data_IF_376508108420
#
_entry.id   IF_376508108420
#
_cell.length_a   1.000
_cell.length_b   1.000
_cell.length_c   1.000
_cell.angle_alpha   90.00
_cell.angle_beta   90.00
_cell.angle_gamma   90.00
#
_symmetry.space_group_name_H-M   'P 1'
#
loop_
_entity.id
_entity.type
_entity.pdbx_description
1 polymer ?
#
# COMPACT_ATOMS: atom_id res chain seq x y z
N UNK A 1 17.30 -14.07 36.81
CA UNK A 1 17.05 -14.52 35.65
C UNK A 1 15.96 -13.63 34.89
N UNK A 2 16.05 -13.26 33.93
CA UNK A 2 15.17 -12.41 33.04
C UNK A 2 14.69 -13.51 32.39
N UNK A 3 12.90 -13.65 32.50
CA UNK A 3 12.26 -14.38 31.78
C UNK A 3 12.24 -13.09 30.07
N UNK A 4 13.18 -13.85 29.04
CA UNK A 4 12.58 -13.36 28.17
C UNK A 4 10.51 -13.71 27.69
N UNK A 5 9.96 -13.05 27.60
CA UNK A 5 9.03 -12.94 27.22
C UNK A 5 8.90 -13.42 25.65
N UNK A 6 8.23 -14.41 25.00
CA UNK A 6 8.39 -15.27 23.99
C UNK A 6 7.36 -14.02 23.02
N UNK A 7 7.72 -13.73 22.01
CA UNK A 7 7.13 -12.36 21.08
C UNK A 7 6.35 -13.35 20.59
N UNK A 8 4.52 -13.70 20.49
CA UNK A 8 4.51 -14.53 20.02
C UNK A 8 4.16 -14.71 17.87
N UNK A 9 4.74 -15.91 17.93
CA UNK A 9 4.41 -15.94 16.17
C UNK A 9 3.30 -15.53 15.95
N UNK A 10 3.17 -14.72 14.88
CA UNK A 10 2.39 -13.97 14.65
C UNK A 10 2.08 -15.03 13.43
N UNK A 11 0.97 -15.86 13.16
CA UNK A 11 0.09 -16.43 11.94
C UNK A 11 -0.44 -15.39 11.46
N UNK A 12 0.74 -15.45 9.98
CA UNK A 12 0.42 -15.27 8.84
C UNK A 12 -0.63 -15.95 8.15
N UNK A 13 -2.19 -15.57 7.79
CA UNK A 13 -2.73 -16.72 7.42
C UNK A 13 -2.21 -17.05 6.16
N UNK A 14 -2.66 -18.39 5.40
CA UNK A 14 -1.99 -18.56 3.99
C UNK A 14 -1.94 -17.71 3.36
N UNK A 15 -3.49 -17.44 2.97
CA UNK A 15 -4.06 -16.61 2.04
C UNK A 15 -2.88 -15.28 1.57
N UNK A 16 -2.77 -14.91 3.29
CA UNK A 16 -1.69 -13.27 2.89
C UNK A 16 -0.49 -13.96 2.67
N UNK A 17 -0.04 -15.40 3.03
CA UNK A 17 1.47 -15.50 2.75
C UNK A 17 1.65 -15.87 1.11
N UNK A 18 0.70 -16.04 0.87
CA UNK A 18 0.62 -16.58 -0.74
C UNK A 18 0.24 -15.25 -1.95
N UNK A 19 0.17 -14.11 -1.07
CA UNK A 19 -0.27 -13.15 -2.32
C UNK A 19 1.00 -11.87 -1.78
N UNK A 20 1.71 -12.37 -0.99
CA UNK A 20 2.69 -11.31 -0.22
C UNK A 20 3.71 -11.74 -1.33
N UNK A 21 3.99 -13.41 -1.57
CA UNK A 21 4.83 -13.81 -2.41
C UNK A 21 4.59 -13.41 -3.83
N UNK A 22 2.88 -13.35 -4.41
CA UNK A 22 2.51 -12.86 -5.82
C UNK A 22 3.23 -11.07 -5.85
N UNK A 23 3.37 -10.43 -4.70
CA UNK A 23 3.67 -9.12 -4.49
C UNK A 23 5.50 -9.40 -4.68
N UNK A 24 5.79 -10.06 -4.18
CA UNK A 24 7.44 -10.40 -4.49
C UNK A 24 7.98 -10.67 -5.90
N UNK A 25 7.03 -10.92 -6.98
CA UNK A 25 7.11 -10.81 -8.55
C UNK A 25 6.65 -9.96 -8.94
N UNK A 26 6.33 -8.89 -8.49
CA UNK A 26 6.33 -7.38 -9.12
C UNK A 26 7.36 -6.60 -9.21
N UNK A 27 7.94 -6.04 -10.30
CA UNK A 27 8.78 -5.48 -10.24
C UNK A 27 8.72 -3.98 -9.84
N UNK A 28 7.52 -3.80 -9.25
CA UNK A 28 7.02 -2.59 -8.82
C UNK A 28 7.41 -2.16 -7.46
N UNK A 29 7.63 -3.58 -6.81
CA UNK A 29 7.67 -3.51 -5.35
C UNK A 29 9.15 -3.86 -4.88
N UNK A 30 9.65 -3.21 -3.91
CA UNK A 30 11.06 -3.36 -3.62
C UNK A 30 10.69 -4.52 -2.61
N UNK A 31 12.23 -5.18 -2.88
CA UNK A 31 12.65 -6.32 -1.46
C UNK A 31 12.68 -6.34 -0.30
N UNK A 32 12.79 -4.99 0.20
CA UNK A 32 12.86 -4.50 1.37
C UNK A 32 11.53 -4.23 1.68
N UNK A 33 10.67 -3.65 1.02
CA UNK A 33 9.56 -4.14 1.40
C UNK A 33 8.27 -4.94 1.61
N UNK A 34 8.76 -5.61 0.31
CA UNK A 34 8.19 -7.41 0.53
C UNK A 34 8.68 -7.86 2.39
N UNK A 35 9.92 -7.87 2.57
CA UNK A 35 10.72 -8.14 3.73
C UNK A 35 10.44 -7.36 5.09
N UNK A 36 9.87 -6.25 4.89
CA UNK A 36 8.92 -5.59 6.02
C UNK A 36 7.43 -6.10 5.99
N UNK A 37 7.11 -5.94 4.89
CA UNK A 37 5.46 -6.36 5.03
C UNK A 37 5.52 -7.87 5.75
N UNK A 38 6.50 -8.85 5.70
CA UNK A 38 6.71 -10.22 6.17
C UNK A 38 6.08 -10.16 7.81
N UNK A 39 7.03 -8.88 8.37
CA UNK A 39 7.00 -8.99 9.67
C UNK A 39 5.79 -8.24 10.22
N UNK A 40 4.80 -7.62 9.50
CA UNK A 40 3.33 -6.74 9.69
C UNK A 40 2.63 -7.44 8.40
N UNK A 41 1.70 -8.73 8.95
CA UNK A 41 1.32 -9.06 8.18
C UNK A 41 -0.47 -8.58 7.92
N UNK A 42 -1.14 -8.03 8.92
CA UNK A 42 -2.10 -7.33 8.58
C UNK A 42 -2.20 -5.75 7.83
N UNK A 43 -0.75 -4.97 7.94
CA UNK A 43 -0.33 -4.10 6.54
C UNK A 43 -0.59 -4.52 5.70
N UNK A 44 0.22 -5.69 5.41
CA UNK A 44 0.28 -6.50 4.14
C UNK A 44 -0.95 -6.54 3.50
N UNK A 45 -2.04 -7.32 4.26
CA UNK A 45 -3.02 -7.31 4.11
C UNK A 45 -4.17 -5.99 3.40
N UNK A 46 -3.62 -5.10 4.35
CA UNK A 46 -4.75 -4.02 3.76
C UNK A 46 -3.82 -3.18 2.62
N UNK A 47 -2.21 -3.09 2.73
CA UNK A 47 -1.46 -2.85 1.18
C UNK A 47 -2.29 -3.43 -0.09
N UNK A 48 -2.37 -5.64 0.21
CA UNK A 48 -2.64 -5.87 -0.75
C UNK A 48 -3.94 -5.46 -1.02
N UNK A 49 -4.84 -5.40 -0.55
CA UNK A 49 -6.36 -4.78 -0.87
C UNK A 49 -6.38 -3.79 -1.36
N UNK A 50 -5.56 -2.50 -1.27
CA UNK A 50 -5.34 -1.70 -1.66
C UNK A 50 -5.14 -1.43 -3.35
N UNK A 51 -4.38 -2.07 -3.27
CA UNK A 51 -3.19 -1.98 -4.82
C UNK A 51 -4.43 -2.96 -5.45
N UNK A 52 -5.11 -4.06 -5.38
CA UNK A 52 -6.13 -4.71 -5.73
C UNK A 52 -7.33 -3.77 -6.22
N UNK A 53 -7.71 -2.89 -5.43
CA UNK A 53 -8.76 -1.70 -5.77
C UNK A 53 -7.90 -0.40 -6.00
N UNK A 54 -6.70 -0.37 -6.26
CA UNK A 54 -6.18 0.98 -7.01
C UNK A 54 -6.28 0.39 -8.65
N UNK A 55 -5.60 -0.53 -8.68
CA UNK A 55 -5.59 -0.93 -9.93
C UNK A 55 -6.91 -1.22 -11.01
N UNK A 56 -8.02 -1.45 -10.10
CA UNK A 56 -9.12 -1.83 -10.75
C UNK A 56 -9.90 -0.09 -11.20
N UNK A 57 -9.78 0.86 -10.41
CA UNK A 57 -9.93 2.25 -10.77
C UNK A 57 -8.96 2.94 -11.50
N UNK A 58 -7.70 2.50 -11.61
CA UNK A 58 -6.42 2.58 -12.69
C UNK A 58 -6.92 2.34 -13.88
N UNK A 59 -7.74 0.76 -14.07
CA UNK A 59 -8.32 0.70 -14.95
C UNK A 59 -9.25 0.98 -15.70
N UNK A 60 -10.39 1.46 -14.48
CA UNK A 60 -11.31 2.32 -15.54
C UNK A 60 -10.67 3.42 -15.70
N UNK A 61 -10.55 4.37 -15.22
CA UNK A 61 -9.53 6.49 -15.70
C UNK A 61 -9.07 5.35 -16.97
N UNK A 62 -8.18 4.60 -17.37
CA UNK A 62 -7.18 4.09 -18.38
C UNK A 62 -8.32 4.41 -19.37
N UNK A 63 -9.67 3.07 -19.09
CA UNK A 63 -10.42 3.02 -20.16
C UNK A 63 -11.32 4.66 -20.60
N UNK A 64 -11.29 5.28 -19.83
CA UNK A 64 -11.85 6.78 -20.14
C UNK A 64 -10.92 7.68 -20.79
N UNK A 65 -10.09 7.41 -20.49
CA UNK A 65 -8.67 8.59 -21.25
C UNK A 65 -7.49 8.76 -21.04
N UNK A 66 -6.80 7.41 -21.61
CA UNK A 66 -5.55 7.04 -22.22
C UNK A 66 -4.74 7.51 -21.49
N UNK A 67 -4.34 7.22 -19.87
CA UNK A 67 -3.61 7.93 -18.91
C UNK A 67 -2.85 6.37 -18.99
N UNK A 68 -1.80 6.14 -18.61
CA UNK A 68 -0.78 5.29 -17.86
C UNK A 68 -0.39 5.62 -16.33
N UNK A 69 -0.79 4.57 -15.43
CA UNK A 69 -0.60 5.07 -14.26
C UNK A 69 0.02 3.43 -13.66
N UNK A 70 1.46 4.23 -13.28
CA UNK A 70 2.63 3.15 -12.70
C UNK A 70 2.97 3.38 -11.63
N UNK A 71 3.31 2.61 -10.57
CA UNK A 71 3.87 2.70 -9.23
C UNK A 71 4.84 2.10 -8.98
N UNK A 72 5.26 2.47 -7.53
CA UNK A 72 6.25 1.61 -6.95
C UNK A 72 6.21 2.49 -5.43
N UNK A 73 6.35 0.69 -4.63
CA UNK A 73 6.26 0.41 -3.31
C UNK A 73 7.86 0.34 -2.59
N UNK A 74 8.19 1.22 -2.13
CA UNK A 74 9.74 1.27 -1.24
C UNK A 74 9.05 1.37 0.65
N UNK A 75 10.34 1.16 1.60
CA UNK A 75 10.52 1.08 2.88
C UNK A 75 10.79 2.22 2.82
N UNK A 76 10.14 3.11 3.78
CA UNK A 76 10.76 4.29 4.30
C UNK A 76 11.59 3.84 5.31
N UNK A 77 13.13 3.72 5.06
CA UNK A 77 14.12 3.23 6.26
C UNK A 77 14.37 4.27 7.16
N UNK A 78 13.94 5.36 7.13
CA UNK A 78 13.75 6.41 8.64
C UNK A 78 12.98 6.35 9.72
N UNK A 79 11.14 6.05 8.96
CA UNK A 79 9.91 6.04 9.62
C UNK A 79 9.10 4.87 9.43
N UNK A 80 9.99 3.49 9.49
CA UNK A 80 9.33 2.56 9.13
C UNK A 80 7.53 2.91 8.85
N UNK A 81 7.80 2.98 7.67
CA UNK A 81 6.67 3.47 7.03
C UNK A 81 6.75 2.68 5.08
N UNK A 82 5.33 2.32 4.65
CA UNK A 82 5.70 2.33 3.10
C UNK A 82 5.24 3.12 2.15
N UNK A 83 5.61 4.00 1.31
CA UNK A 83 5.74 4.79 0.68
C UNK A 83 5.31 4.19 -0.59
N UNK A 84 3.77 4.14 -0.72
CA UNK A 84 3.42 3.93 -2.61
C UNK A 84 3.58 5.19 -3.45
N UNK A 85 4.35 5.63 -4.62
CA UNK A 85 4.61 6.23 -4.98
C UNK A 85 3.81 5.95 -6.20
N UNK A 86 3.06 6.85 -7.05
CA UNK A 86 1.97 6.61 -8.42
C UNK A 86 2.72 7.67 -8.95
N UNK A 87 2.87 7.57 -10.46
CA UNK A 87 3.39 7.98 -11.59
C UNK A 87 2.18 8.44 -12.78
N UNK A 88 2.10 9.51 -13.15
CA UNK A 88 1.04 9.30 -14.05
C UNK A 88 1.96 10.20 -15.43
N UNK A 89 1.61 9.49 -16.03
CA UNK A 89 2.20 9.62 -17.70
C UNK A 89 1.58 11.34 -18.46
N UNK A 90 0.90 11.85 -17.95
CA UNK A 90 0.62 13.52 -18.38
C UNK A 90 0.02 14.24 -16.76
N UNK A 91 0.27 15.57 -16.97
CA UNK A 91 0.24 15.99 -16.14
C UNK A 91 -1.48 16.68 -16.25
N UNK A 92 -2.36 16.34 -15.51
CA UNK A 92 -3.53 17.29 -15.16
C UNK A 92 -3.87 17.44 -13.52
N UNK A 93 -3.48 18.62 -13.64
CA UNK A 93 -3.43 18.78 -12.07
C UNK A 93 -5.11 18.65 -11.36
N UNK A 94 -6.07 18.40 -12.18
CA UNK A 94 -7.24 17.75 -12.03
C UNK A 94 -7.53 16.18 -11.36
N UNK A 95 -6.81 15.80 -12.54
CA UNK A 95 -6.36 14.09 -12.39
C UNK A 95 -5.84 14.16 -10.89
N UNK A 96 -4.45 14.54 -10.74
CA UNK A 96 -3.71 14.72 -9.87
C UNK A 96 -5.02 14.49 -8.40
N UNK A 97 -5.88 15.43 -8.35
CA UNK A 97 -6.12 15.66 -6.82
C UNK A 97 -7.19 14.71 -6.98
N UNK A 98 -7.55 14.35 -7.93
CA UNK A 98 -8.99 13.05 -8.42
C UNK A 98 -8.44 11.93 -7.82
N UNK A 99 -6.87 11.40 -8.72
CA UNK A 99 -6.41 10.24 -8.02
C UNK A 99 -6.03 10.18 -6.41
N UNK A 100 -5.38 11.38 -6.27
CA UNK A 100 -4.74 11.56 -4.61
C UNK A 100 -5.90 11.27 -3.65
N UNK A 101 -7.11 11.88 -4.05
CA UNK A 101 -8.63 11.82 -3.37
C UNK A 101 -9.42 10.02 -3.43
N UNK A 102 -8.94 9.46 -4.37
CA UNK A 102 -9.75 8.00 -4.73
C UNK A 102 -8.69 7.30 -4.25
N UNK A 103 -7.39 7.16 -4.23
CA UNK A 103 -6.48 6.59 -3.13
C UNK A 103 -6.24 6.73 -1.87
N UNK A 104 -6.91 8.27 -1.38
CA UNK A 104 -7.22 8.28 -0.06
C UNK A 104 -8.41 7.71 0.85
N UNK A 105 -9.54 7.87 0.02
CA UNK A 105 -10.68 7.57 0.37
C UNK A 105 -10.86 5.48 0.42
N UNK A 106 -9.93 4.74 -0.77
CA UNK A 106 -9.75 3.87 -0.49
C UNK A 106 -8.90 3.68 0.41
N UNK A 107 -8.11 4.14 1.18
CA UNK A 107 -7.01 3.60 1.97
C UNK A 107 -8.22 3.67 3.59
N UNK A 108 -8.97 4.96 3.28
CA UNK A 108 -9.64 4.87 4.57
C UNK A 108 -10.91 3.97 4.74
N UNK A 109 -11.31 3.04 3.60
CA UNK A 109 -12.33 1.89 3.60
C UNK A 109 -11.42 1.03 3.66
N UNK A 110 -10.58 0.54 3.20
CA UNK A 110 -9.23 -0.73 3.50
C UNK A 110 -9.33 -0.88 4.75
N UNK A 111 -8.74 -0.20 5.52
CA UNK A 111 -8.33 0.23 7.17
C UNK A 111 -9.84 -0.03 7.35
N UNK A 112 -10.44 0.63 7.66
CA UNK A 112 -12.25 0.06 8.46
C UNK A 112 -12.79 -1.11 8.31
N UNK A 113 -12.38 -1.68 7.20
CA UNK A 113 -12.99 -2.79 6.92
C UNK A 113 -12.35 -3.79 7.50
N UNK A 114 -11.00 -3.40 7.83
CA UNK A 114 -10.33 -5.12 8.87
C UNK A 114 -10.73 -4.72 10.35
N UNK A 115 -11.74 -4.46 10.48
CA UNK A 115 -12.25 -4.07 12.13
C UNK A 115 -11.62 -3.65 13.26
N UNK A 116 -10.49 -2.87 12.97
CA UNK A 116 -9.27 -1.97 13.77
C UNK A 116 -10.20 -1.53 14.58
N UNK A 117 -9.45 -1.05 16.11
CA UNK A 117 -9.80 -0.20 16.89
C UNK A 117 -9.05 1.04 16.22
N UNK A 118 -9.70 2.25 16.64
CA UNK A 118 -9.30 3.30 16.25
C UNK A 118 -7.68 4.03 16.58
N UNK A 119 -6.73 3.23 17.80
CA UNK A 119 -5.70 3.27 17.74
C UNK A 119 -4.81 2.93 16.87
N UNK A 120 -5.15 1.55 16.43
CA UNK A 120 -4.55 0.33 15.53
C UNK A 120 -4.92 1.18 13.99
N UNK A 121 -6.28 2.05 13.70
CA UNK A 121 -6.47 2.71 12.23
C UNK A 121 -5.41 3.81 12.36
N UNK A 122 -5.34 4.77 13.63
CA UNK A 122 -4.53 5.79 13.23
C UNK A 122 -2.56 5.49 12.65
N UNK A 123 -2.17 4.32 13.87
CA UNK A 123 -1.08 3.56 13.33
C UNK A 123 -0.82 3.27 12.13
N UNK A 124 -1.59 2.23 11.42
CA UNK A 124 -1.46 1.68 10.43
C UNK A 124 -1.74 2.82 9.24
N UNK A 125 -2.71 3.51 9.71
CA UNK A 125 -2.42 4.58 8.58
C UNK A 125 -1.64 5.66 8.60
N UNK A 126 -0.76 6.16 9.56
CA UNK A 126 0.44 6.57 9.59
C UNK A 126 1.58 5.56 8.66
N UNK A 127 1.39 4.45 9.22
CA UNK A 127 2.53 3.84 8.56
C UNK A 127 2.31 3.91 6.65
N UNK A 128 1.63 4.13 6.13
CA UNK A 128 1.18 3.87 4.75
C UNK A 128 1.30 5.05 4.36
N UNK A 129 2.40 6.17 4.00
CA UNK A 129 2.92 7.31 3.27
C UNK A 129 2.46 7.29 1.74
N UNK A 130 1.65 7.97 1.30
CA UNK A 130 1.59 8.16 -0.33
C UNK A 130 1.95 9.22 -1.14
N UNK A 131 2.55 9.46 -2.36
CA UNK A 131 3.36 10.42 -2.80
C UNK A 131 2.96 10.35 -4.48
N UNK A 132 1.74 11.04 -5.10
CA UNK A 132 1.53 11.09 -6.06
C UNK A 132 2.64 11.67 -7.32
N UNK A 133 2.73 11.80 -7.94
CA UNK A 133 3.98 12.57 -8.99
C UNK A 133 3.66 12.71 -10.44
N UNK A 134 3.17 13.72 -10.67
CA UNK A 134 3.14 14.25 -12.63
C UNK A 134 4.43 13.58 -12.78
N UNK A 135 4.27 13.00 -14.18
CA UNK A 135 5.41 12.99 -14.82
C UNK A 135 6.39 14.89 -15.43
N UNK A 136 7.23 15.35 -14.44
CA UNK A 136 7.94 16.22 -14.79
C UNK A 136 8.74 16.35 -16.38
N UNK A 137 8.30 17.19 -17.18
CA UNK A 137 8.43 17.39 -18.40
C UNK A 137 9.62 17.54 -18.14
#
# INVERSE_FOLDING_TARGET
>A
MHRFEEVPEVEIADETSDTIEELAKDSHIAKEAIQYLQKRPKLAAILIDLLKRLQREIQVLNEYSHYHVDYLIEPDSECEEIIIKIYLNKESNGLNLEIRRTISNLLTEVIREQTMDEEEFVSTRAAMGIVVRGAEQ
#
